data_IF_144611346618
#
_entry.id   IF_144611346618
#
_cell.length_a   1.000
_cell.length_b   1.000
_cell.length_c   1.000
_cell.angle_alpha   90.00
_cell.angle_beta   90.00
_cell.angle_gamma   90.00
#
_symmetry.space_group_name_H-M   'P 1'
#
loop_
_entity.id
_entity.type
_entity.pdbx_description
1 polymer ?
#
# COMPACT_ATOMS: atom_id res chain seq x y z
N UNK A 1 15.80 -0.90 9.11
CA UNK A 1 15.41 -2.43 9.45
C UNK A 1 14.80 -2.53 8.86
N UNK A 2 14.79 -3.49 7.29
CA UNK A 2 13.68 -3.96 6.41
C UNK A 2 12.73 -4.31 6.79
N UNK A 3 11.22 -3.87 6.64
CA UNK A 3 10.48 -4.34 6.63
C UNK A 3 9.59 -5.67 7.03
N UNK A 4 9.31 -6.31 8.30
CA UNK A 4 8.87 -8.14 8.01
C UNK A 4 7.65 -7.96 7.48
N UNK A 5 7.65 -8.62 5.77
CA UNK A 5 6.35 -8.40 5.10
C UNK A 5 6.25 -9.93 5.24
N UNK A 6 4.99 -10.35 5.38
CA UNK A 6 3.82 -10.71 5.49
C UNK A 6 3.42 -11.20 4.15
N UNK A 7 3.11 -10.41 3.51
CA UNK A 7 2.16 -10.38 1.89
C UNK A 7 2.41 -9.02 1.25
N UNK A 8 2.39 -8.68 -0.02
CA UNK A 8 2.06 -8.29 -0.47
C UNK A 8 0.84 -8.02 -1.49
N UNK A 9 0.23 -6.95 -1.95
CA UNK A 9 -0.97 -7.33 -2.95
C UNK A 9 -1.22 -6.19 -3.88
N UNK A 10 -1.26 -6.52 -5.37
CA UNK A 10 -1.43 -5.63 -6.04
C UNK A 10 -2.64 -5.79 -6.61
N UNK A 11 -3.47 -4.67 -6.65
CA UNK A 11 -4.90 -4.18 -7.18
C UNK A 11 -4.92 -3.09 -8.65
N UNK A 12 -5.05 -3.95 -9.82
CA UNK A 12 -4.99 -3.00 -10.85
C UNK A 12 -6.87 -3.03 -11.04
N UNK A 13 -7.14 -1.73 -11.32
CA UNK A 13 -8.81 -1.68 -11.76
C UNK A 13 -8.77 -0.89 -13.09
N UNK A 14 -9.51 -1.52 -14.01
CA UNK A 14 -9.68 -0.84 -15.38
C UNK A 14 -11.04 -0.18 -15.63
N UNK A 15 -11.44 0.72 -15.17
CA UNK A 15 -12.27 1.59 -16.01
C UNK A 15 -12.88 1.07 -17.26
N UNK A 16 -13.70 0.08 -17.96
CA UNK A 16 -13.82 0.40 -19.20
C UNK A 16 -15.42 0.89 -19.79
N UNK A 17 -16.44 1.30 -18.45
CA UNK A 17 -17.37 1.86 -18.87
C UNK A 17 -17.97 2.87 -17.60
N UNK A 18 -18.06 4.40 -18.01
CA UNK A 18 -18.66 5.01 -16.81
C UNK A 18 -20.04 6.02 -17.68
N UNK A 19 -20.46 6.22 -16.27
CA UNK A 19 -22.18 7.01 -16.79
C UNK A 19 -22.46 6.44 -18.82
N UNK A 20 -22.89 4.78 -18.29
CA UNK A 20 -22.78 4.45 -19.44
C UNK A 20 -22.39 4.47 -20.71
N UNK A 21 -21.29 5.09 -20.57
CA UNK A 21 -20.40 5.39 -21.89
C UNK A 21 -18.80 4.62 -21.99
N UNK A 22 -18.15 4.56 -23.29
CA UNK A 22 -17.07 3.60 -22.84
C UNK A 22 -16.37 4.64 -22.43
N UNK A 23 -15.15 4.19 -22.01
CA UNK A 23 -13.85 4.73 -21.41
C UNK A 23 -13.03 4.43 -22.30
N UNK A 24 -12.24 5.37 -23.37
CA UNK A 24 -11.55 4.54 -24.89
C UNK A 24 -10.39 5.94 -24.71
N UNK A 25 -9.34 5.56 -24.71
CA UNK A 25 -8.48 3.94 -23.65
C UNK A 25 -9.32 4.08 -22.25
N UNK A 26 -9.34 2.64 -21.79
CA UNK A 26 -9.42 2.41 -20.33
C UNK A 26 -8.40 3.22 -19.43
N UNK A 27 -9.41 4.08 -18.66
CA UNK A 27 -8.83 4.52 -16.90
C UNK A 27 -7.96 3.38 -16.18
N UNK A 28 -6.78 3.61 -15.91
CA UNK A 28 -6.33 2.76 -14.73
C UNK A 28 -5.95 2.83 -13.52
N UNK A 29 -6.09 2.36 -12.59
CA UNK A 29 -5.92 2.89 -11.41
C UNK A 29 -4.88 1.31 -10.79
N UNK A 30 -3.87 1.26 -10.11
CA UNK A 30 -3.34 0.68 -9.53
C UNK A 30 -2.85 1.11 -7.80
N UNK A 31 -2.98 -0.08 -6.74
CA UNK A 31 -2.79 -0.25 -5.30
C UNK A 31 -1.43 -1.30 -5.39
N UNK A 32 -0.59 -1.02 -4.65
CA UNK A 32 0.73 -1.92 -3.96
C UNK A 32 0.42 -1.63 -2.93
N UNK A 33 0.08 -2.59 -1.81
CA UNK A 33 -0.08 -2.76 -0.68
C UNK A 33 0.53 -4.05 0.48
N UNK A 34 1.21 -3.09 1.06
CA UNK A 34 2.11 -4.07 2.02
C UNK A 34 1.32 -4.91 3.08
N UNK A 35 1.50 -6.37 3.68
CA UNK A 35 1.05 -6.37 5.10
C UNK A 35 1.74 -6.74 6.01
N UNK A 36 2.71 -5.82 7.00
CA UNK A 36 3.43 -5.75 7.67
C UNK A 36 3.69 -6.53 9.39
N UNK A 37 4.98 -7.30 10.03
CA UNK A 37 4.47 -7.16 11.43
C UNK A 37 4.74 -5.90 12.03
N UNK A 38 4.10 -5.21 13.09
CA UNK A 38 3.98 -4.14 13.68
C UNK A 38 4.72 -4.24 15.33
N UNK A 39 6.40 -3.62 15.19
CA UNK A 39 6.84 -3.62 16.51
C UNK A 39 6.31 -2.88 17.76
N UNK A 40 5.41 -2.46 17.42
CA UNK A 40 4.55 -1.95 18.86
C UNK A 40 3.25 -2.41 18.91
N UNK A 41 2.93 -3.41 18.58
CA UNK A 41 1.55 -4.14 19.42
C UNK A 41 1.27 -4.37 20.77
N UNK A 42 0.49 -4.17 20.86
CA UNK A 42 0.05 -3.87 22.20
C UNK A 42 0.75 -3.38 23.25
N UNK A 43 1.52 -2.30 22.67
CA UNK A 43 1.93 -1.11 23.96
C UNK A 43 2.03 0.10 23.42
N UNK A 44 2.03 1.32 24.39
CA UNK A 44 2.23 2.46 24.22
C UNK A 44 3.54 2.79 23.84
N UNK A 45 3.98 3.65 22.88
CA UNK A 45 5.06 4.13 22.47
C UNK A 45 5.44 5.47 22.12
N UNK A 46 5.72 6.48 22.44
CA UNK A 46 5.45 8.22 22.08
C UNK A 46 6.28 8.10 20.55
N UNK A 47 7.74 7.33 20.59
CA UNK A 47 8.72 7.67 19.51
C UNK A 47 8.15 6.16 18.38
N UNK A 48 7.64 6.84 17.10
CA UNK A 48 7.19 5.98 15.81
C UNK A 48 8.37 6.03 14.93
N UNK A 49 9.24 6.52 15.06
CA UNK A 49 10.43 6.53 14.14
C UNK A 49 10.99 5.37 13.41
N UNK A 50 10.91 4.02 13.76
CA UNK A 50 10.81 2.65 13.23
C UNK A 50 9.96 2.74 12.35
N UNK A 51 8.30 3.17 12.51
CA UNK A 51 7.41 2.44 11.89
C UNK A 51 7.53 3.67 10.33
N UNK A 52 8.27 5.30 10.69
CA UNK A 52 8.32 6.45 9.52
C UNK A 52 9.05 5.67 8.62
N UNK A 53 10.47 5.30 9.36
CA UNK A 53 11.79 4.49 8.09
C UNK A 53 11.13 3.35 7.72
N UNK A 54 10.31 2.69 8.60
CA UNK A 54 9.29 1.14 7.35
C UNK A 54 8.71 1.56 6.49
N UNK A 55 8.00 2.80 6.29
CA UNK A 55 7.15 3.49 5.47
C UNK A 55 7.75 4.68 4.43
N UNK A 56 8.86 4.81 4.73
CA UNK A 56 9.92 5.48 3.89
C UNK A 56 10.99 4.12 2.89
N UNK A 57 10.94 3.27 3.77
CA UNK A 57 11.88 1.77 2.93
C UNK A 57 10.10 1.11 1.79
N UNK A 58 8.98 1.56 2.10
CA UNK A 58 8.05 0.30 1.84
C UNK A 58 7.66 1.55 0.56
N UNK A 59 7.61 3.25 0.77
CA UNK A 59 7.50 3.73 -0.52
C UNK A 59 8.27 4.02 -1.80
N UNK A 60 9.52 3.37 -1.40
CA UNK A 60 10.15 3.31 -2.51
C UNK A 60 10.21 1.89 -3.33
N UNK A 61 8.99 1.01 -3.36
CA UNK A 61 9.25 -0.36 -3.99
C UNK A 61 7.21 -0.19 -4.48
#
# INVERSE_FOLDING_TARGET
>A
MSADIRKIVTVVEETLIEGERPVSPPTRRAAAIAVIRNPHARKYVENLDDLIAVGEELGKV
#
